data_IF_262614946974
#
_entry.id   IF_262614946974
#
_cell.length_a   1.000
_cell.length_b   1.000
_cell.length_c   1.000
_cell.angle_alpha   90.00
_cell.angle_beta   90.00
_cell.angle_gamma   90.00
#
_symmetry.space_group_name_H-M   'P 1'
#
loop_
_entity.id
_entity.type
_entity.pdbx_description
1 polymer ?
#
# COMPACT_ATOMS: atom_id res chain seq x y z
N UNK A 1 -22.45 -18.18 15.35
CA UNK A 1 -23.47 -17.14 14.51
C UNK A 1 -24.93 -17.43 14.09
N UNK A 2 -25.84 -17.16 14.49
CA UNK A 2 -27.09 -17.52 14.15
C UNK A 2 -28.27 -16.12 13.91
N UNK A 3 -29.38 -16.59 13.75
CA UNK A 3 -30.61 -15.87 13.08
C UNK A 3 -31.19 -15.01 13.58
N UNK A 4 -31.18 -13.95 14.25
CA UNK A 4 -31.30 -12.42 15.05
C UNK A 4 -30.21 -12.24 15.71
N UNK A 5 -28.87 -13.18 15.84
CA UNK A 5 -27.61 -12.92 16.53
C UNK A 5 -27.18 -10.58 15.78
N UNK A 6 -26.55 -9.97 16.50
CA UNK A 6 -25.82 -8.48 15.78
C UNK A 6 -24.20 -8.82 15.68
N UNK A 7 -23.81 -8.47 14.66
CA UNK A 7 -22.29 -8.59 14.33
C UNK A 7 -22.47 -7.08 14.15
N UNK A 8 -20.93 -6.39 15.32
CA UNK A 8 -20.50 -5.29 15.26
C UNK A 8 -19.06 -5.16 14.16
N UNK A 9 -18.86 -4.51 13.38
CA UNK A 9 -17.72 -3.98 12.75
C UNK A 9 -17.17 -3.00 13.27
N UNK A 10 -16.43 -2.95 14.69
CA UNK A 10 -16.00 -1.83 14.60
C UNK A 10 -14.56 -1.19 14.56
N UNK A 11 -14.26 -1.73 12.82
CA UNK A 11 -13.19 -1.70 12.09
C UNK A 11 -13.62 -0.61 10.84
N UNK A 12 -13.14 0.20 10.45
CA UNK A 12 -13.69 1.56 8.80
C UNK A 12 -12.77 -0.16 8.17
N UNK A 13 -14.04 0.28 6.82
CA UNK A 13 -13.41 -0.22 5.70
C UNK A 13 -12.17 0.42 4.97
N UNK A 14 -10.90 -0.23 4.89
CA UNK A 14 -10.01 0.77 4.22
C UNK A 14 -10.04 0.64 2.80
N UNK A 15 -9.75 1.70 1.65
CA UNK A 15 -10.14 1.54 0.31
C UNK A 15 -9.32 0.30 0.06
N UNK A 16 -10.21 -0.12 -1.04
CA UNK A 16 -9.37 -1.20 -1.54
C UNK A 16 -9.88 -2.91 -1.14
N UNK A 17 -10.83 -2.59 -0.07
CA UNK A 17 -11.18 -3.61 0.82
C UNK A 17 -13.20 -3.76 0.89
N UNK A 18 -13.27 -3.00 0.04
CA UNK A 18 -14.71 -2.67 -0.20
C UNK A 18 -15.63 -3.90 -0.20
N UNK A 19 -15.14 -4.48 -1.39
CA UNK A 19 -15.58 -6.00 -2.08
C UNK A 19 -15.38 -6.88 -1.13
N UNK A 20 -14.95 -7.28 -0.32
CA UNK A 20 -14.22 -8.33 0.41
C UNK A 20 -15.28 -8.03 1.91
N UNK A 21 -14.90 -7.04 2.31
CA UNK A 21 -15.51 -6.56 3.20
C UNK A 21 -17.01 -6.52 2.88
N UNK A 22 -18.11 -6.04 1.83
CA UNK A 22 -19.12 -6.63 1.74
C UNK A 22 -19.71 -7.57 1.57
N UNK A 23 -19.14 -8.73 1.30
CA UNK A 23 -18.94 -10.25 0.76
C UNK A 23 -19.38 -10.39 2.41
N UNK A 24 -18.52 -10.73 3.12
CA UNK A 24 -18.71 -10.90 4.41
C UNK A 24 -20.09 -10.05 5.33
N UNK A 25 -20.27 -8.67 5.08
CA UNK A 25 -21.48 -8.31 5.40
C UNK A 25 -23.07 -8.97 4.60
N UNK A 26 -22.91 -9.12 3.44
CA UNK A 26 -23.97 -9.83 2.96
C UNK A 26 -24.40 -11.37 3.48
N UNK A 27 -22.64 -12.22 3.66
CA UNK A 27 -22.99 -13.15 3.72
C UNK A 27 -23.83 -13.44 5.40
N UNK A 28 -23.54 -12.48 6.53
CA UNK A 28 -24.19 -12.52 7.48
C UNK A 28 -25.60 -11.88 7.26
N UNK A 29 -25.70 -11.12 6.55
CA UNK A 29 -27.16 -10.53 6.69
C UNK A 29 -28.05 -12.02 5.52
N UNK A 30 -27.45 -12.75 4.86
CA UNK A 30 -28.42 -13.58 4.16
C UNK A 30 -28.59 -14.70 6.07
N UNK A 31 -27.95 -14.76 6.65
CA UNK A 31 -28.22 -16.03 7.53
C UNK A 31 -28.80 -15.31 8.92
N UNK A 32 -29.73 -14.09 8.21
CA UNK A 32 -30.58 -13.46 9.56
C UNK A 32 -30.31 -13.00 10.56
N UNK A 33 -28.79 -12.62 10.36
CA UNK A 33 -27.81 -11.73 11.22
C UNK A 33 -28.05 -10.13 10.82
N UNK A 34 -28.54 -9.45 12.37
CA UNK A 34 -27.82 -7.69 12.13
C UNK A 34 -26.82 -7.24 12.09
N UNK A 35 -26.43 -6.99 11.26
CA UNK A 35 -24.99 -5.82 10.69
C UNK A 35 -25.27 -4.48 11.21
N UNK A 36 -24.04 -4.02 11.95
CA UNK A 36 -23.81 -2.74 12.48
C UNK A 36 -22.09 -2.55 11.90
N UNK A 37 -22.15 -1.20 11.14
CA UNK A 37 -20.52 -1.13 10.78
C UNK A 37 -20.57 0.49 11.25
N UNK A 38 -19.46 0.87 10.51
CA UNK A 38 -18.65 1.94 11.00
C UNK A 38 -18.97 3.33 10.41
N UNK A 39 -20.36 3.51 9.61
CA UNK A 39 -21.05 4.53 8.92
C UNK A 39 -21.38 5.44 10.10
N UNK A 40 -21.75 4.22 11.57
CA UNK A 40 -22.07 4.71 12.42
C UNK A 40 -21.44 4.81 13.33
N UNK A 41 -20.70 6.40 14.01
CA UNK A 41 -19.54 7.21 14.71
C UNK A 41 -19.35 6.87 16.13
N UNK A 42 -20.36 5.12 16.41
CA UNK A 42 -20.21 4.84 17.69
C UNK A 42 -19.46 3.52 17.77
N UNK A 43 -18.96 2.85 17.13
CA UNK A 43 -18.36 1.63 16.77
C UNK A 43 -16.35 1.49 16.61
N UNK A 44 -16.37 2.92 15.94
CA UNK A 44 -14.95 3.10 15.24
C UNK A 44 -14.48 4.37 16.27
N UNK A 45 -13.02 4.35 16.40
CA UNK A 45 -12.52 4.73 17.16
C UNK A 45 -10.87 5.20 16.26
N UNK A 46 -10.25 5.93 15.68
CA UNK A 46 -9.52 6.03 14.51
C UNK A 46 -8.21 5.63 15.30
N UNK A 47 -7.02 4.75 15.08
CA UNK A 47 -5.81 4.43 15.20
C UNK A 47 -4.83 5.92 15.14
N UNK A 48 -5.38 7.10 14.83
CA UNK A 48 -4.55 7.87 14.00
C UNK A 48 -5.12 9.14 14.69
N UNK A 49 -4.04 9.72 15.44
CA UNK A 49 -4.45 11.01 16.14
C UNK A 49 -4.94 12.18 15.83
N UNK A 50 -6.17 12.54 15.99
CA UNK A 50 -6.04 13.91 15.49
C UNK A 50 -5.26 15.61 16.33
N UNK A 51 -5.67 16.46 15.91
CA UNK A 51 -4.95 17.41 15.82
C UNK A 51 -4.41 18.22 17.65
N UNK A 52 -5.85 17.75 18.38
CA UNK A 52 -6.01 18.33 19.72
C UNK A 52 -4.77 17.27 20.74
N UNK A 53 -4.92 15.92 20.30
CA UNK A 53 -4.82 14.91 20.87
C UNK A 53 -2.64 14.41 20.83
N UNK A 54 -2.28 15.24 19.56
CA UNK A 54 -1.24 15.37 19.04
C UNK A 54 -0.66 16.67 19.97
N UNK A 55 -1.56 17.95 19.87
CA UNK A 55 -0.86 19.19 20.49
C UNK A 55 -0.81 18.62 22.15
N UNK A 56 -1.48 17.99 22.78
CA UNK A 56 -1.45 17.48 24.14
C UNK A 56 -0.10 16.82 24.14
N UNK A 57 0.15 15.63 23.54
CA UNK A 57 1.28 14.89 23.44
C UNK A 57 2.71 15.97 23.14
N UNK A 58 2.89 17.05 22.02
CA UNK A 58 3.91 17.89 22.30
C UNK A 58 3.98 18.56 23.32
N UNK A 59 2.91 19.14 24.47
CA UNK A 59 3.18 19.89 25.49
C UNK A 59 3.67 18.91 26.20
N UNK A 60 3.37 17.87 26.52
CA UNK A 60 4.02 16.54 27.53
C UNK A 60 5.80 16.25 27.21
N UNK A 61 6.03 16.17 25.57
CA UNK A 61 7.13 15.88 25.22
C UNK A 61 7.94 17.03 25.23
N UNK A 62 7.71 18.17 24.83
CA UNK A 62 8.38 19.28 25.04
C UNK A 62 9.81 19.27 23.68
N UNK A 63 9.44 19.18 22.48
CA UNK A 63 10.52 18.16 21.63
C UNK A 63 11.38 19.37 21.45
N UNK A 64 12.68 19.28 21.08
CA UNK A 64 13.26 20.48 20.27
C UNK A 64 12.73 20.64 18.49
N UNK A 65 12.71 19.45 18.02
CA UNK A 65 12.59 19.68 16.51
C UNK A 65 11.53 18.34 16.56
N UNK A 66 10.85 18.24 15.40
CA UNK A 66 10.23 17.35 14.91
C UNK A 66 9.90 17.26 13.39
N UNK A 67 10.51 15.98 13.03
CA UNK A 67 10.36 15.30 11.94
C UNK A 67 8.75 14.63 11.56
N UNK A 68 7.96 15.00 10.81
CA UNK A 68 6.73 14.09 10.44
C UNK A 68 7.31 13.16 9.52
N UNK A 69 6.79 12.02 10.06
CA UNK A 69 7.07 10.89 9.06
C UNK A 69 6.00 9.72 8.98
N UNK A 70 6.26 9.19 7.54
CA UNK A 70 4.82 8.14 7.75
C UNK A 70 3.25 8.41 6.97
N UNK A 71 3.37 9.23 6.27
CA UNK A 71 2.47 9.52 5.58
C UNK A 71 2.61 10.23 3.81
N UNK A 72 1.72 10.98 3.31
CA UNK A 72 2.00 11.25 2.04
C UNK A 72 2.29 12.82 1.85
N UNK A 73 3.20 13.35 1.07
CA UNK A 73 3.92 14.60 1.48
C UNK A 73 3.12 16.12 1.90
N UNK A 74 1.51 15.79 1.50
CA UNK A 74 0.77 16.90 1.96
C UNK A 74 0.30 17.19 3.11
N UNK A 75 0.34 15.37 3.90
CA UNK A 75 0.04 15.43 5.41
C UNK A 75 1.09 15.38 6.12
N UNK A 76 2.41 15.69 5.95
CA UNK A 76 3.77 15.89 6.60
C UNK A 76 3.83 17.55 6.37
N UNK A 77 3.51 18.26 5.36
CA UNK A 77 3.38 19.72 5.22
C UNK A 77 2.78 20.23 6.06
N UNK A 78 1.23 19.29 6.32
CA UNK A 78 0.42 20.10 7.17
C UNK A 78 0.68 20.11 8.39
N UNK A 79 1.37 19.34 8.51
CA UNK A 79 1.42 18.72 9.77
C UNK A 79 2.81 19.84 11.01
N UNK A 80 3.63 19.86 9.75
CA UNK A 80 4.95 21.08 9.96
C UNK A 80 4.01 22.13 10.27
N UNK A 81 3.21 22.45 9.13
CA UNK A 81 3.24 23.88 9.14
C UNK A 81 2.16 24.12 10.66
N UNK A 82 1.43 23.13 11.12
CA UNK A 82 0.45 23.23 12.42
C UNK A 82 1.51 23.90 13.30
N UNK A 83 2.71 22.77 13.59
CA UNK A 83 3.73 22.93 14.98
C UNK A 83 4.22 24.33 14.65
N UNK A 84 4.98 24.63 13.43
CA UNK A 84 5.23 26.06 13.16
C UNK A 84 4.46 27.18 14.01
N UNK A 85 3.49 26.62 13.65
CA UNK A 85 2.00 27.83 13.83
C UNK A 85 2.23 28.47 15.55
N UNK A 86 2.23 26.89 16.25
CA UNK A 86 2.48 26.82 17.65
C UNK A 86 4.13 26.87 18.06
N UNK A 87 5.16 27.48 17.57
CA UNK A 87 6.41 27.74 17.76
C UNK A 87 7.06 26.27 18.05
N UNK A 88 6.67 24.80 17.45
CA UNK A 88 7.22 24.04 17.30
C UNK A 88 8.19 23.96 16.36
N UNK A 89 9.21 23.77 16.33
CA UNK A 89 10.27 23.96 14.97
C UNK A 89 10.14 22.49 14.51
N UNK A 90 9.52 22.06 13.07
CA UNK A 90 9.21 21.19 12.68
C UNK A 90 10.10 21.18 11.30
N UNK A 91 10.42 19.93 10.90
CA UNK A 91 11.00 20.10 9.35
C UNK A 91 10.65 18.86 8.38
N UNK A 92 10.13 18.97 7.07
CA UNK A 92 9.94 17.64 6.57
C UNK A 92 10.98 17.01 6.12
N UNK A 93 11.59 15.49 6.04
CA UNK A 93 12.32 15.21 5.28
C UNK A 93 11.99 13.96 4.51
N UNK A 94 12.35 14.08 3.74
CA UNK A 94 12.12 13.10 2.64
C UNK A 94 12.79 11.74 2.40
N UNK A 95 12.50 10.25 1.52
CA UNK A 95 13.14 9.67 1.16
C UNK A 95 14.49 9.89 0.63
N UNK A 96 15.39 9.14 1.02
CA UNK A 96 16.90 9.42 0.52
C UNK A 96 17.29 10.49 0.51
N UNK A 97 17.16 11.64 1.25
CA UNK A 97 17.48 13.01 2.11
C UNK A 97 18.20 12.30 3.32
N UNK A 98 19.63 12.96 3.06
CA UNK A 98 20.69 12.75 4.74
C UNK A 98 20.41 14.21 5.29
N UNK A 99 20.12 14.04 6.29
CA UNK A 99 20.02 15.28 7.32
C UNK A 99 21.13 15.79 8.34
N UNK A 100 21.79 16.60 8.09
CA UNK A 100 22.90 16.77 9.46
C UNK A 100 22.18 17.57 10.25
N UNK A 101 22.32 17.81 11.61
CA UNK A 101 21.50 18.55 12.96
C UNK A 101 22.76 18.87 13.56
N UNK A 102 22.71 19.99 13.74
CA UNK A 102 24.08 20.72 14.92
C UNK A 102 23.60 20.99 15.84
N UNK A 103 24.61 21.36 17.16
CA UNK A 103 24.36 21.63 18.06
C UNK A 103 23.04 22.79 18.61
N UNK A 104 22.89 23.70 17.51
CA UNK A 104 22.31 24.64 17.58
C UNK A 104 20.76 24.34 16.79
N UNK A 105 20.48 22.99 16.46
CA UNK A 105 19.22 22.01 15.72
C UNK A 105 19.26 23.04 14.79
N UNK A 106 20.34 23.79 14.16
CA UNK A 106 20.34 23.89 12.40
C UNK A 106 20.57 22.59 11.47
N UNK A 107 19.45 22.71 10.57
CA UNK A 107 19.82 21.52 10.00
C UNK A 107 19.77 21.89 8.52
N UNK A 108 20.96 20.84 7.87
CA UNK A 108 21.96 21.06 6.76
C UNK A 108 20.95 19.58 5.46
N UNK A 109 20.14 19.49 4.58
CA UNK A 109 20.01 18.69 3.76
C UNK A 109 20.99 18.29 2.82
N UNK A 110 21.13 16.83 2.66
CA UNK A 110 21.79 16.39 1.65
C UNK A 110 20.92 15.56 0.43
N UNK A 111 20.52 16.19 -0.48
CA UNK A 111 19.47 14.79 -1.45
C UNK A 111 20.59 14.20 -2.59
N UNK A 112 21.63 13.97 -2.11
CA UNK A 112 22.23 13.04 -3.23
C UNK A 112 22.13 12.03 -3.43
N UNK A 113 21.38 11.40 -2.81
CA UNK A 113 20.74 10.12 -3.17
C UNK A 113 19.22 9.82 -3.24
N UNK A 114 19.04 9.33 -4.30
CA UNK A 114 18.00 9.23 -4.99
C UNK A 114 17.51 7.69 -4.57
N UNK A 115 16.23 7.66 -4.06
CA UNK A 115 15.71 6.20 -3.49
C UNK A 115 15.08 5.43 -4.65
N UNK A 116 16.02 4.58 -4.80
CA UNK A 116 15.45 3.33 -5.79
C UNK A 116 14.37 2.56 -5.60
N UNK A 117 13.33 2.30 -6.23
CA UNK A 117 12.40 1.31 -6.21
C UNK A 117 12.82 -0.32 -6.36
N UNK A 118 13.23 -0.88 -5.64
CA UNK A 118 13.51 -2.30 -5.34
C UNK A 118 12.46 -3.46 -5.11
N UNK A 119 12.49 -3.96 -6.23
CA UNK A 119 11.39 -5.38 -6.19
C UNK A 119 12.35 -6.58 -5.56
N UNK A 120 11.71 -7.99 -4.97
CA UNK A 120 11.72 -8.72 -3.89
C UNK A 120 11.11 -9.71 -4.55
N UNK A 121 11.86 -10.95 -5.20
CA UNK A 121 11.38 -11.93 -5.47
C UNK A 121 12.01 -13.25 -4.93
N UNK A 122 11.34 -13.96 -4.57
CA UNK A 122 12.65 -14.49 -3.22
C UNK A 122 13.63 -14.17 -2.83
N UNK A 123 14.90 -14.50 -3.19
CA UNK A 123 15.94 -14.14 -3.48
C UNK A 123 16.74 -13.38 -3.97
N UNK A 124 15.84 -12.78 -5.04
CA UNK A 124 16.69 -11.77 -5.91
C UNK A 124 15.84 -10.46 -5.83
N UNK A 125 17.16 -9.42 -5.35
CA UNK A 125 16.67 -8.37 -5.51
C UNK A 125 17.12 -7.46 -6.73
N UNK A 126 16.18 -6.80 -6.98
CA UNK A 126 16.53 -6.10 -8.23
C UNK A 126 15.46 -4.60 -8.46
N UNK A 127 15.78 -3.49 -9.34
CA UNK A 127 14.99 -2.32 -9.43
C UNK A 127 13.92 -3.06 -10.96
N UNK A 128 13.56 -1.93 -11.32
CA UNK A 128 12.35 -1.99 -12.45
C UNK A 128 13.09 -2.43 -13.78
N UNK A 129 14.43 -2.12 -13.90
CA UNK A 129 15.29 -2.34 -15.48
C UNK A 129 15.36 -3.81 -15.51
N UNK A 130 15.45 -4.39 -14.21
CA UNK A 130 15.32 -6.11 -14.78
C UNK A 130 14.60 -6.34 -16.17
N UNK A 131 14.92 -7.03 -16.72
CA UNK A 131 14.74 -7.86 -18.42
C UNK A 131 13.21 -8.81 -17.49
N UNK A 132 13.82 -9.43 -16.52
CA UNK A 132 12.48 -10.39 -15.95
C UNK A 132 11.23 -10.11 -15.81
N UNK A 133 11.34 -8.95 -14.79
CA UNK A 133 10.97 -8.41 -14.19
C UNK A 133 9.51 -7.30 -15.47
N UNK A 134 10.42 -6.61 -15.91
CA UNK A 134 9.40 -6.01 -17.41
C UNK A 134 8.77 -7.25 -18.33
N UNK A 135 9.59 -8.10 -18.53
CA UNK A 135 8.63 -9.65 -19.03
C UNK A 135 7.70 -10.09 -18.80
N UNK A 136 7.46 -10.26 -16.76
CA UNK A 136 6.52 -10.92 -16.49
C UNK A 136 5.46 -9.94 -16.51
N UNK A 137 5.87 -8.39 -16.25
CA UNK A 137 4.47 -7.50 -16.49
C UNK A 137 3.90 -7.34 -17.47
N UNK A 138 4.92 -7.26 -18.82
CA UNK A 138 4.66 -7.74 -19.88
C UNK A 138 3.10 -8.98 -20.33
N UNK A 139 3.80 -10.13 -19.89
CA UNK A 139 2.77 -11.72 -19.94
C UNK A 139 1.98 -11.16 -18.80
N UNK A 140 1.73 -10.60 -17.84
CA UNK A 140 0.26 -10.33 -16.83
C UNK A 140 -0.49 -8.65 -17.62
N UNK A 141 0.13 -8.27 -18.51
CA UNK A 141 -0.55 -7.72 -19.19
C UNK A 141 -1.63 -7.65 -20.51
N UNK A 142 -0.53 -8.56 -20.92
CA UNK A 142 -0.86 -8.78 -22.49
C UNK A 142 -1.25 -10.68 -22.88
N UNK A 143 -0.75 -11.31 -21.82
CA UNK A 143 -0.82 -12.53 -21.48
C UNK A 143 -0.11 -13.47 -22.56
N UNK A 144 0.49 -14.97 -22.59
CA UNK A 144 1.29 -15.94 -23.33
C UNK A 144 0.75 -16.70 -24.08
N UNK A 145 1.24 -17.12 -25.23
CA UNK A 145 0.81 -18.02 -25.85
C UNK A 145 2.50 -19.10 -26.42
N UNK A 146 2.25 -19.89 -25.68
CA UNK A 146 3.58 -21.03 -26.10
C UNK A 146 3.11 -21.68 -27.19
N UNK A 147 4.11 -21.83 -28.30
CA UNK A 147 3.93 -22.72 -29.33
C UNK A 147 4.86 -24.18 -29.43
N UNK A 148 4.44 -25.00 -29.51
CA UNK A 148 5.59 -26.49 -29.28
C UNK A 148 5.42 -27.24 -30.88
N UNK A 149 6.48 -26.86 -31.40
CA UNK A 149 6.34 -27.59 -32.67
C UNK A 149 7.27 -29.02 -32.65
N UNK A 150 7.15 -29.85 -33.11
CA UNK A 150 7.63 -31.26 -33.50
C UNK A 150 7.62 -31.60 -34.51
N UNK A 151 8.92 -31.88 -35.44
CA UNK A 151 9.17 -32.50 -36.51
C UNK A 151 9.60 -33.52 -36.59
N UNK A 152 9.46 -34.82 -36.95
CA UNK A 152 10.07 -35.76 -37.36
C UNK A 152 10.42 -36.26 -38.68
N UNK A 153 12.03 -36.12 -39.26
CA UNK A 153 12.49 -35.93 -40.41
C UNK A 153 11.90 -37.28 -41.02
N UNK A 154 12.60 -38.85 -40.50
CA UNK A 154 12.11 -39.64 -41.08
C UNK A 154 10.64 -39.68 -41.08
N UNK A 155 10.15 -39.51 -40.77
CA UNK A 155 8.38 -39.57 -41.17
C UNK A 155 7.31 -38.28 -41.82
N UNK A 156 8.34 -37.53 -42.50
CA UNK A 156 8.13 -36.08 -42.91
C UNK A 156 7.01 -35.75 -41.74
N UNK A 157 6.44 -35.78 -40.81
CA UNK A 157 5.43 -35.13 -40.06
C UNK A 157 5.83 -34.33 -39.38
N UNK A 158 4.65 -33.40 -38.88
CA UNK A 158 4.57 -32.01 -37.94
C UNK A 158 3.04 -32.34 -36.98
N UNK A 159 4.10 -31.83 -35.72
CA UNK A 159 2.90 -31.90 -34.93
C UNK A 159 3.39 -30.42 -34.02
N UNK A 160 1.79 -30.05 -34.10
CA UNK A 160 1.94 -28.86 -33.56
C UNK A 160 1.03 -28.61 -32.34
N UNK A 161 1.80 -28.17 -31.22
CA UNK A 161 0.51 -27.75 -30.01
C UNK A 161 0.61 -26.63 -28.95
N UNK A 162 -0.38 -25.99 -28.95
CA UNK A 162 -0.27 -23.98 -28.26
C UNK A 162 -1.04 -24.56 -27.05
N UNK A 163 -0.46 -23.81 -26.00
CA UNK A 163 -0.86 -23.60 -24.83
C UNK A 163 -1.10 -21.70 -24.67
N UNK A 164 -2.37 -21.53 -24.01
CA UNK A 164 -2.39 -19.92 -23.71
C UNK A 164 -2.63 -19.35 -22.05
N UNK A 165 -1.95 -18.64 -21.90
CA UNK A 165 -2.27 -18.14 -19.96
C UNK A 165 -2.55 -16.47 -20.17
N UNK A 166 -3.27 -16.60 -19.36
CA UNK A 166 -3.57 -14.73 -19.18
C UNK A 166 -4.71 -14.55 -20.32
N UNK A 167 -4.76 -15.08 -21.51
CA UNK A 167 -6.07 -14.91 -22.89
C UNK A 167 -7.24 -15.48 -22.93
N UNK A 168 -8.18 -14.30 -23.19
CA UNK A 168 -9.74 -15.07 -23.24
C UNK A 168 -9.93 -16.55 -24.39
N UNK A 169 -9.98 -16.83 -23.48
CA UNK A 169 -10.44 -18.84 -24.19
C UNK A 169 -11.80 -18.14 -25.30
N UNK A 170 -11.62 -18.63 -26.41
CA UNK A 170 -13.19 -18.09 -27.17
C UNK A 170 -13.25 -19.63 -27.27
N UNK A 171 -14.96 -20.00 -26.94
CA UNK A 171 -15.68 -21.25 -27.27
C UNK A 171 -15.50 -21.42 -28.79
#
# INVERSE_FOLDING_TARGET
>A
IEEGDTFVFSSKTIPGNEVAVNRVINNLSDKGVVVKYSDEREFHVSGHTNIPEMMDFYKKVKPLLVFPMHGEIRHLIGHKKILNNKNIKAEVVKNGEVIEIDKDLKITKDSSEKPERLFVDGKIIANSDNAAFRERMKMAAEGLVVIQIRYWNSKKSLSVQFSSFGLPRFQ
#
